data_IF_563528837456
#
_entry.id   IF_563528837456
#
_cell.length_a   1.000
_cell.length_b   1.000
_cell.length_c   1.000
_cell.angle_alpha   90.00
_cell.angle_beta   90.00
_cell.angle_gamma   90.00
#
_symmetry.space_group_name_H-M   'P 1'
#
loop_
_entity.id
_entity.type
_entity.pdbx_description
1 polymer ?
#
# COMPACT_ATOMS: atom_id res chain seq x y z
N UNK A 1 1.44 -19.62 -16.40
CA UNK A 1 2.27 -18.19 -16.30
C UNK A 1 3.35 -18.95 -15.19
N UNK A 2 4.94 -19.13 -15.56
CA UNK A 2 6.17 -19.19 -14.68
C UNK A 2 6.57 -18.02 -13.75
N UNK A 3 6.53 -18.07 -12.31
CA UNK A 3 6.85 -16.51 -11.49
C UNK A 3 8.53 -16.82 -11.63
N UNK A 4 8.75 -15.43 -11.38
CA UNK A 4 10.16 -15.02 -11.57
C UNK A 4 10.95 -15.96 -10.15
N UNK A 5 10.13 -16.04 -9.17
CA UNK A 5 10.97 -16.93 -8.34
C UNK A 5 11.47 -18.41 -8.46
N UNK A 6 10.70 -18.81 -9.34
CA UNK A 6 10.68 -20.49 -9.98
C UNK A 6 11.71 -20.68 -10.92
N UNK A 7 12.48 -19.24 -11.48
CA UNK A 7 13.51 -19.45 -12.62
C UNK A 7 14.81 -19.86 -11.89
N UNK A 8 15.41 -20.86 -12.76
CA UNK A 8 16.82 -21.16 -12.82
C UNK A 8 17.85 -20.76 -13.67
N UNK A 9 18.78 -20.59 -13.45
CA UNK A 9 20.52 -20.54 -14.75
C UNK A 9 20.28 -21.36 -15.91
N UNK A 10 19.62 -20.70 -16.92
CA UNK A 10 20.04 -21.47 -17.71
C UNK A 10 18.00 -21.55 -18.17
N UNK A 11 17.02 -21.72 -17.64
CA UNK A 11 15.80 -21.44 -17.82
C UNK A 11 15.52 -20.86 -19.41
N UNK A 12 14.58 -20.61 -20.35
CA UNK A 12 14.04 -20.07 -21.32
C UNK A 12 12.57 -19.03 -20.54
N UNK A 13 12.58 -18.16 -20.71
CA UNK A 13 11.44 -16.80 -20.35
C UNK A 13 10.62 -17.14 -21.71
N UNK A 14 9.09 -17.06 -21.30
CA UNK A 14 8.22 -16.70 -22.38
C UNK A 14 7.39 -16.74 -21.63
N UNK A 15 7.06 -15.82 -20.94
CA UNK A 15 5.39 -15.19 -20.28
C UNK A 15 5.64 -13.80 -20.05
N UNK A 16 4.49 -12.86 -19.60
CA UNK A 16 3.88 -11.57 -19.35
C UNK A 16 4.91 -11.39 -17.77
N UNK A 17 5.02 -9.72 -18.05
CA UNK A 17 5.84 -8.97 -16.36
C UNK A 17 5.60 -7.72 -16.83
N UNK A 18 5.33 -7.18 -15.61
CA UNK A 18 5.57 -5.89 -15.23
C UNK A 18 6.38 -5.01 -15.41
N UNK A 19 6.81 -4.57 -17.00
CA UNK A 19 8.19 -3.36 -16.80
C UNK A 19 7.59 -2.35 -15.46
N UNK A 20 8.95 -2.93 -14.42
CA UNK A 20 8.76 -1.81 -13.44
C UNK A 20 10.10 -0.50 -13.45
N UNK A 21 11.00 -0.83 -14.53
CA UNK A 21 11.74 0.34 -14.67
C UNK A 21 12.46 -0.01 -16.48
N UNK A 22 12.81 1.41 -17.10
CA UNK A 22 13.58 0.86 -18.12
C UNK A 22 13.72 1.70 -18.09
N UNK A 23 15.37 1.84 -18.72
CA UNK A 23 16.43 2.20 -18.79
C UNK A 23 17.79 2.62 -19.92
N UNK A 24 18.04 3.16 -20.96
CA UNK A 24 18.81 2.97 -21.97
C UNK A 24 19.92 3.68 -21.18
N UNK A 25 21.13 2.68 -21.58
CA UNK A 25 22.54 3.08 -21.83
C UNK A 25 23.27 2.73 -22.49
N UNK A 26 24.74 2.54 -22.45
CA UNK A 26 25.92 2.88 -23.28
C UNK A 26 26.83 1.93 -22.87
N UNK A 27 27.29 0.80 -23.50
CA UNK A 27 28.18 0.13 -23.32
C UNK A 27 29.78 0.63 -23.46
N UNK A 28 31.05 0.11 -22.80
CA UNK A 28 31.89 0.33 -22.83
C UNK A 28 32.74 0.67 -24.48
N UNK A 29 31.49 0.08 -25.55
CA UNK A 29 32.21 0.00 -26.71
C UNK A 29 31.15 0.66 -27.79
N UNK A 30 30.45 1.52 -27.08
CA UNK A 30 29.63 2.34 -27.90
C UNK A 30 28.40 1.91 -27.90
N UNK A 31 27.99 0.63 -27.50
CA UNK A 31 26.27 0.06 -28.34
C UNK A 31 25.73 0.72 -27.39
N UNK A 32 24.31 0.64 -27.99
CA UNK A 32 23.56 1.08 -26.89
C UNK A 32 22.64 -0.32 -26.08
N UNK A 33 22.00 -0.18 -25.37
CA UNK A 33 21.29 -1.16 -24.76
C UNK A 33 20.60 -0.27 -23.41
N UNK A 34 19.37 -1.55 -23.37
CA UNK A 34 18.02 -1.16 -21.92
C UNK A 34 18.66 -2.06 -21.09
N UNK A 35 18.50 -1.42 -20.01
CA UNK A 35 18.33 -2.27 -18.58
C UNK A 35 16.76 -1.82 -18.05
N UNK A 36 16.42 -2.35 -17.44
CA UNK A 36 14.64 -2.99 -17.39
C UNK A 36 14.41 -3.84 -16.24
N UNK A 37 13.77 -3.35 -15.05
CA UNK A 37 12.99 -4.35 -14.18
C UNK A 37 12.20 -4.86 -14.71
N UNK A 38 12.12 -6.23 -14.34
CA UNK A 38 10.45 -6.89 -15.05
C UNK A 38 10.21 -7.55 -13.11
N UNK A 39 8.68 -7.16 -13.40
CA UNK A 39 8.16 -7.71 -12.13
C UNK A 39 7.08 -8.77 -12.17
N UNK A 40 6.87 -9.89 -11.52
CA UNK A 40 5.65 -10.32 -10.84
C UNK A 40 5.15 -10.34 -9.69
N UNK A 41 4.26 -11.03 -9.08
CA UNK A 41 4.08 -10.72 -7.42
C UNK A 41 5.03 -11.40 -6.73
N UNK A 42 5.80 -12.15 -7.15
CA UNK A 42 6.97 -12.85 -6.32
C UNK A 42 7.98 -12.24 -6.08
N UNK A 43 8.14 -11.00 -6.80
CA UNK A 43 9.34 -10.61 -7.10
C UNK A 43 9.73 -9.38 -8.17
N UNK A 44 11.32 -9.03 -8.67
CA UNK A 44 11.93 -8.51 -9.36
C UNK A 44 13.31 -8.80 -10.10
N UNK A 45 13.32 -9.14 -11.17
CA UNK A 45 14.86 -8.85 -12.26
C UNK A 45 15.02 -8.73 -12.90
N UNK A 46 16.32 -8.21 -12.90
CA UNK A 46 16.95 -7.64 -14.10
C UNK A 46 16.99 -8.10 -15.44
N UNK A 47 16.37 -7.61 -15.97
CA UNK A 47 16.78 -7.91 -17.69
C UNK A 47 17.52 -6.96 -18.27
N UNK A 48 17.96 -7.23 -19.84
CA UNK A 48 19.03 -6.69 -20.37
C UNK A 48 18.15 -6.94 -22.13
N UNK A 49 18.28 -6.13 -22.92
CA UNK A 49 17.77 -5.56 -23.88
C UNK A 49 19.32 -5.37 -24.56
N UNK A 50 19.93 -6.37 -25.27
CA UNK A 50 21.41 -5.64 -25.66
C UNK A 50 21.49 -5.13 -27.15
N UNK A 51 20.14 -5.56 -28.00
CA UNK A 51 20.01 -5.04 -29.02
C UNK A 51 18.39 -3.88 -28.75
N UNK A 52 18.21 -2.74 -28.82
CA UNK A 52 17.13 -2.35 -28.53
C UNK A 52 16.67 -2.16 -30.17
N UNK A 53 17.43 -2.06 -30.82
CA UNK A 53 16.86 -1.85 -32.41
C UNK A 53 16.11 -3.19 -33.18
N UNK A 54 16.44 -3.70 -32.79
CA UNK A 54 16.07 -5.20 -33.42
C UNK A 54 14.57 -5.16 -33.49
N UNK A 55 13.86 -5.93 -34.65
CA UNK A 55 13.06 -6.17 -35.22
C UNK A 55 11.78 -7.02 -34.10
N UNK A 56 12.42 -8.06 -33.52
CA UNK A 56 11.70 -8.54 -32.16
C UNK A 56 11.28 -7.55 -30.69
N UNK A 57 12.34 -6.31 -30.52
CA UNK A 57 11.88 -5.59 -29.38
C UNK A 57 10.56 -4.51 -30.04
N UNK A 58 9.45 -4.76 -29.81
CA UNK A 58 8.31 -4.04 -29.69
C UNK A 58 8.92 -2.60 -29.12
N UNK A 59 7.69 -1.55 -29.29
CA UNK A 59 8.18 -0.36 -28.28
C UNK A 59 6.69 -0.95 -27.20
N UNK A 60 7.75 0.02 -26.05
CA UNK A 60 7.25 -0.41 -24.68
C UNK A 60 7.91 0.92 -23.12
N UNK A 61 7.10 1.12 -22.40
CA UNK A 61 7.70 2.11 -21.60
C UNK A 61 7.34 1.44 -20.00
N UNK A 62 7.90 1.96 -19.04
CA UNK A 62 8.00 1.58 -17.78
C UNK A 62 6.57 1.93 -16.92
N UNK A 63 6.14 0.71 -16.61
CA UNK A 63 5.00 0.39 -16.09
C UNK A 63 4.27 -0.63 -17.27
N UNK A 64 4.62 -0.60 -18.56
CA UNK A 64 3.37 -1.37 -19.26
C UNK A 64 3.64 -2.82 -18.88
N UNK A 65 2.66 -3.82 -19.23
CA UNK A 65 2.74 -4.80 -19.46
C UNK A 65 3.36 -5.77 -20.52
N UNK A 66 4.33 -6.33 -20.28
CA UNK A 66 5.02 -6.86 -21.47
C UNK A 66 5.31 -8.16 -21.62
N UNK A 67 5.06 -9.05 -22.91
CA UNK A 67 5.56 -10.25 -23.12
C UNK A 67 6.71 -9.93 -23.52
N UNK A 68 7.55 -11.19 -22.52
CA UNK A 68 8.93 -11.25 -22.80
C UNK A 68 9.53 -12.96 -23.30
N UNK A 69 10.62 -12.90 -24.04
CA UNK A 69 10.99 -14.05 -24.61
C UNK A 69 12.79 -13.87 -24.37
N UNK A 70 13.44 -14.55 -23.70
CA UNK A 70 14.43 -14.47 -23.48
C UNK A 70 15.27 -16.20 -22.57
N UNK A 71 16.31 -15.77 -21.74
CA UNK A 71 17.19 -16.66 -21.51
C UNK A 71 17.80 -16.42 -19.76
N UNK A 72 17.15 -16.97 -18.99
CA UNK A 72 17.85 -16.91 -17.85
C UNK A 72 19.46 -17.30 -17.68
N UNK A 73 19.66 -15.69 -16.99
CA UNK A 73 21.75 -16.08 -16.73
C UNK A 73 21.77 -15.81 -15.55
N UNK A 74 23.29 -15.99 -15.41
CA UNK A 74 23.91 -15.43 -13.67
C UNK A 74 24.85 -14.65 -14.00
N UNK A 75 24.60 -13.34 -13.28
CA UNK A 75 25.57 -11.97 -13.30
C UNK A 75 25.97 -11.92 -11.47
N UNK A 76 27.26 -12.01 -11.47
CA UNK A 76 27.26 -11.36 -10.05
C UNK A 76 26.44 -12.21 -8.97
N UNK A 77 26.27 -13.34 -9.36
CA UNK A 77 25.24 -14.89 -8.39
C UNK A 77 23.93 -14.16 -8.04
N UNK A 78 23.37 -13.11 -9.00
CA UNK A 78 22.19 -12.35 -9.19
C UNK A 78 21.49 -13.52 -10.60
N UNK A 79 20.66 -14.10 -10.72
CA UNK A 79 19.22 -14.09 -11.91
C UNK A 79 19.42 -12.98 -12.85
N UNK A 80 19.41 -12.61 -13.95
CA UNK A 80 19.12 -11.66 -15.30
C UNK A 80 18.70 -12.41 -16.40
N UNK A 81 17.91 -11.77 -17.06
CA UNK A 81 16.93 -12.56 -18.09
C UNK A 81 17.82 -11.42 -19.16
N UNK A 82 18.32 -12.22 -20.08
CA UNK A 82 18.61 -11.86 -21.21
C UNK A 82 17.30 -11.45 -22.64
N UNK A 83 17.05 -10.62 -22.43
CA UNK A 83 15.74 -10.39 -23.30
C UNK A 83 16.02 -10.53 -25.08
N UNK A 84 15.00 -11.39 -25.72
CA UNK A 84 15.60 -11.22 -27.58
C UNK A 84 14.37 -10.81 -28.07
N UNK A 85 12.85 -10.78 -27.33
CA UNK A 85 11.90 -10.15 -27.68
C UNK A 85 10.70 -10.03 -26.39
N UNK A 86 10.42 -8.73 -27.32
CA UNK A 86 9.61 -8.14 -26.42
C UNK A 86 8.01 -7.62 -27.51
N UNK A 87 6.99 -7.94 -26.64
CA UNK A 87 5.82 -7.32 -27.27
C UNK A 87 5.09 -6.37 -25.60
N UNK A 88 4.75 -5.43 -26.12
CA UNK A 88 3.50 -4.77 -25.54
C UNK A 88 2.21 -5.22 -25.11
N UNK A 89 1.74 -5.42 -24.12
CA UNK A 89 0.60 -6.23 -24.07
C UNK A 89 -0.48 -5.47 -24.09
N UNK A 90 -1.96 -5.68 -24.62
CA UNK A 90 -2.88 -5.01 -24.65
C UNK A 90 -4.07 -5.21 -23.64
N UNK A 91 -4.99 -4.69 -23.04
CA UNK A 91 -5.90 -4.69 -21.87
C UNK A 91 -6.53 -6.37 -21.92
N UNK A 92 -7.06 -6.60 -20.90
CA UNK A 92 -7.51 -8.56 -21.05
C UNK A 92 -6.39 -9.21 -21.25
N UNK A 93 -5.20 -9.25 -21.83
CA UNK A 93 -4.12 -10.28 -21.92
C UNK A 93 -3.58 -10.73 -20.22
N UNK A 94 -3.76 -9.96 -19.75
CA UNK A 94 -3.02 -10.25 -18.38
C UNK A 94 -4.09 -9.53 -17.23
N UNK A 95 -3.47 -10.30 -15.59
CA UNK A 95 -4.38 -10.56 -14.51
C UNK A 95 -3.84 -9.43 -13.79
N UNK A 96 -3.88 -8.06 -13.51
CA UNK A 96 -2.91 -7.32 -12.37
C UNK A 96 -2.51 -7.89 -11.04
N UNK A 97 -3.19 -8.59 -10.93
CA UNK A 97 -2.99 -9.28 -9.80
C UNK A 97 -1.72 -10.49 -9.56
N UNK A 98 -1.30 -11.00 -10.86
CA UNK A 98 -0.08 -11.69 -11.03
C UNK A 98 1.22 -10.77 -10.77
N UNK A 99 1.12 -9.58 -11.31
CA UNK A 99 2.20 -9.01 -10.98
C UNK A 99 2.51 -7.56 -10.24
N UNK A 100 1.15 -7.51 -9.20
CA UNK A 100 1.44 -6.76 -8.34
C UNK A 100 1.39 -7.32 -7.06
N UNK A 101 2.09 -6.30 -6.11
CA UNK A 101 1.81 -7.24 -4.76
C UNK A 101 0.19 -7.06 -4.29
N UNK A 102 -0.31 -7.68 -3.84
CA UNK A 102 -1.78 -7.69 -3.62
C UNK A 102 -2.13 -8.47 -1.85
N UNK A 103 -3.18 -7.59 -1.05
CA UNK A 103 -3.39 -8.42 0.14
C UNK A 103 -3.87 -9.54 0.29
N UNK A 104 -3.17 -10.81 0.82
CA UNK A 104 -2.98 -12.09 0.76
C UNK A 104 -5.04 -12.36 1.80
N UNK A 105 -5.50 -11.61 1.78
CA UNK A 105 -7.11 -11.65 2.12
C UNK A 105 -7.92 -11.12 1.53
N UNK A 106 -9.23 -11.63 1.46
CA UNK A 106 -10.20 -10.79 0.52
C UNK A 106 -10.69 -9.73 0.19
N UNK A 107 -10.32 -8.46 -0.42
CA UNK A 107 -10.76 -7.22 -0.35
C UNK A 107 -12.00 -6.96 -0.25
N UNK A 108 -13.08 -7.41 -1.00
CA UNK A 108 -14.41 -7.39 -0.61
C UNK A 108 -14.98 -8.27 0.86
N UNK A 109 -14.34 -9.02 1.53
CA UNK A 109 -15.07 -9.38 2.90
C UNK A 109 -14.63 -8.26 3.58
N UNK A 110 -13.52 -7.73 3.46
CA UNK A 110 -12.82 -6.82 4.32
C UNK A 110 -13.42 -5.68 4.09
N UNK A 111 -13.99 -5.12 3.27
CA UNK A 111 -15.27 -4.07 3.10
C UNK A 111 -16.00 -4.12 3.74
N UNK A 112 -16.55 -5.78 3.36
CA UNK A 112 -17.95 -5.72 4.05
C UNK A 112 -18.01 -5.89 5.67
N UNK A 113 -16.48 -6.15 6.04
CA UNK A 113 -16.45 -5.88 7.44
C UNK A 113 -16.66 -4.57 7.93
N UNK A 114 -16.12 -3.96 7.06
CA UNK A 114 -15.53 -2.40 7.57
C UNK A 114 -17.13 -1.86 7.43
N UNK A 115 -18.04 -1.90 6.22
CA UNK A 115 -19.66 -1.82 6.19
C UNK A 115 -20.11 -1.89 7.49
N UNK A 116 -20.05 -3.08 7.93
CA UNK A 116 -20.27 -3.75 9.50
C UNK A 116 -20.08 -2.35 10.65
N UNK A 117 -18.90 -2.10 10.70
CA UNK A 117 -18.63 -0.89 11.56
C UNK A 117 -19.72 0.11 11.19
N UNK A 118 -19.59 0.49 10.28
CA UNK A 118 -20.40 1.58 10.09
C UNK A 118 -21.74 1.51 10.10
N UNK A 119 -22.07 0.82 9.67
CA UNK A 119 -23.43 0.46 10.46
C UNK A 119 -23.96 0.19 11.65
N UNK A 120 -22.91 -0.41 12.69
CA UNK A 120 -22.44 -0.14 14.44
C UNK A 120 -22.70 1.38 14.68
N UNK A 121 -22.34 2.79 14.03
CA UNK A 121 -22.39 4.08 14.83
C UNK A 121 -23.66 4.10 14.58
N UNK A 122 -24.06 4.89 15.96
CA UNK A 122 -25.25 5.43 16.47
C UNK A 122 -25.35 6.84 15.95
N UNK A 123 -24.32 7.36 16.62
CA UNK A 123 -24.35 9.03 16.25
C UNK A 123 -24.90 9.25 14.41
N UNK A 124 -26.34 9.96 14.28
CA UNK A 124 -26.64 10.46 13.00
C UNK A 124 -25.35 11.11 12.50
N UNK A 125 -24.70 11.66 12.56
CA UNK A 125 -23.95 12.88 11.73
C UNK A 125 -22.60 12.02 11.45
N UNK A 126 -22.06 11.18 12.44
CA UNK A 126 -20.95 10.36 12.14
C UNK A 126 -21.43 9.29 11.36
N UNK A 127 -22.07 8.60 11.83
CA UNK A 127 -22.30 7.75 10.46
C UNK A 127 -23.21 8.04 9.19
N UNK A 128 -23.64 9.97 9.32
CA UNK A 128 -23.53 9.98 7.60
C UNK A 128 -22.26 10.53 6.84
N UNK A 129 -21.92 10.82 7.66
CA UNK A 129 -20.22 11.15 7.26
C UNK A 129 -19.66 9.95 6.59
N UNK A 130 -19.69 8.74 7.39
CA UNK A 130 -19.07 7.48 6.99
C UNK A 130 -19.84 7.12 5.65
N UNK A 131 -21.47 7.37 5.60
CA UNK A 131 -22.02 6.77 4.43
C UNK A 131 -21.65 7.57 2.69
N UNK A 132 -21.30 8.68 3.55
CA UNK A 132 -20.87 10.01 2.19
C UNK A 132 -19.25 9.56 2.21
N UNK A 133 -18.81 8.51 2.21
CA UNK A 133 -17.69 8.14 1.88
C UNK A 133 -18.03 6.96 1.33
N UNK A 134 -18.17 5.94 2.14
CA UNK A 134 -17.97 3.98 2.24
C UNK A 134 -18.99 3.42 1.60
N UNK A 135 -20.23 4.36 1.18
CA UNK A 135 -21.40 3.54 0.41
C UNK A 135 -21.75 4.88 -0.91
N UNK A 136 -21.77 5.94 -0.43
CA UNK A 136 -22.03 6.82 -2.10
C UNK A 136 -21.84 7.47 -3.02
N UNK A 137 -20.11 7.46 -2.49
CA UNK A 137 -19.02 7.76 -3.65
C UNK A 137 -18.16 6.68 -4.07
N UNK A 138 -18.73 6.12 -4.89
CA UNK A 138 -18.04 5.03 -5.85
C UNK A 138 -16.65 4.84 -6.22
N UNK A 139 -16.28 6.30 -6.77
CA UNK A 139 -14.83 6.16 -7.01
C UNK A 139 -14.27 6.70 -5.89
N UNK A 140 -14.54 7.41 -4.48
CA UNK A 140 -13.72 6.99 -3.09
C UNK A 140 -13.69 5.73 -3.02
N UNK A 141 -14.32 4.81 -3.43
CA UNK A 141 -14.55 3.55 -2.76
C UNK A 141 -13.74 2.48 -3.53
N UNK A 142 -13.42 2.64 -4.97
CA UNK A 142 -12.88 2.11 -5.69
C UNK A 142 -11.24 2.10 -5.04
N UNK A 143 -10.95 3.73 -5.16
CA UNK A 143 -9.91 3.79 -5.09
C UNK A 143 -9.42 3.88 -3.77
N UNK A 144 -10.21 3.32 -2.83
CA UNK A 144 -9.68 2.97 -1.32
C UNK A 144 -9.47 1.63 -0.84
N UNK A 145 -10.11 0.74 -2.06
CA UNK A 145 -10.17 -0.70 -2.02
C UNK A 145 -8.63 -0.97 -2.99
N UNK A 146 -8.17 -0.23 -3.32
CA UNK A 146 -7.18 -0.45 -4.35
C UNK A 146 -5.83 0.30 -3.78
N UNK A 147 -5.95 1.52 -3.04
CA UNK A 147 -4.90 1.81 -2.22
C UNK A 147 -3.98 0.76 -1.56
N UNK A 148 -2.80 1.15 -1.45
CA UNK A 148 -1.90 0.94 -0.55
C UNK A 148 -1.45 1.83 0.72
N UNK A 149 -1.19 1.35 1.63
CA UNK A 149 -1.04 2.45 3.19
C UNK A 149 0.20 3.13 3.28
N UNK A 150 0.72 2.31 2.53
CA UNK A 150 2.48 2.70 2.32
C UNK A 150 3.14 2.61 0.79
N UNK A 151 3.91 3.18 0.39
CA UNK A 151 4.72 3.04 -0.81
C UNK A 151 5.86 1.80 -0.47
N UNK A 152 6.37 1.48 0.38
CA UNK A 152 7.15 0.46 0.32
C UNK A 152 7.39 -0.41 1.70
N UNK A 153 6.89 0.26 2.84
CA UNK A 153 6.47 -0.65 4.01
C UNK A 153 5.43 -0.68 4.62
N UNK A 154 4.67 -1.43 5.16
CA UNK A 154 3.59 -2.32 6.21
C UNK A 154 2.24 -2.33 5.37
N UNK A 155 1.70 -2.71 4.50
CA UNK A 155 0.34 -2.82 4.05
C UNK A 155 0.99 -1.81 2.55
N UNK A 156 2.17 -2.28 1.92
CA UNK A 156 2.78 -1.44 0.63
C UNK A 156 2.02 -2.24 -0.67
N UNK A 157 0.74 -2.99 -1.00
CA UNK A 157 0.16 -3.61 -1.47
C UNK A 157 -1.10 -3.14 -1.79
N UNK A 158 -1.90 -3.67 -2.92
CA UNK A 158 -3.01 -3.29 -3.33
C UNK A 158 -3.98 -4.10 -2.22
N UNK A 159 -4.96 -3.56 -1.92
CA UNK A 159 -5.88 -3.29 -0.85
C UNK A 159 -5.37 -3.02 0.60
N UNK A 160 -3.87 -2.83 0.69
CA UNK A 160 -3.28 -2.54 2.19
C UNK A 160 -3.58 -1.63 2.87
N UNK A 161 -4.34 -0.70 2.02
CA UNK A 161 -5.12 0.59 2.89
C UNK A 161 -6.37 0.19 3.52
N UNK A 162 -7.37 -0.56 3.09
CA UNK A 162 -8.28 -1.12 3.83
C UNK A 162 -8.17 -1.90 4.83
N UNK A 163 -6.77 -3.20 4.53
CA UNK A 163 -6.42 -4.45 5.43
C UNK A 163 -5.84 -3.48 6.45
N UNK A 164 -5.02 -2.13 6.68
CA UNK A 164 -4.25 -1.41 7.34
C UNK A 164 -5.69 -0.68 8.16
N UNK A 165 -6.52 0.23 7.70
CA UNK A 165 -8.03 0.60 8.20
C UNK A 165 -8.92 -0.34 9.13
N UNK A 166 -8.97 -1.51 8.77
CA UNK A 166 -9.64 -2.51 9.48
C UNK A 166 -8.65 -2.92 10.33
N UNK A 167 -7.73 -2.83 10.31
CA UNK A 167 -7.08 -3.80 11.61
C UNK A 167 -6.82 -2.87 12.70
N UNK A 168 -6.56 -1.20 12.59
CA UNK A 168 -6.48 -0.19 13.54
C UNK A 168 -8.25 -0.13 14.11
N UNK A 169 -8.91 -0.13 12.94
CA UNK A 169 -10.95 0.21 13.48
C UNK A 169 -11.05 -1.04 14.45
N UNK A 170 -10.56 -2.46 14.32
CA UNK A 170 -10.68 -3.52 15.34
C UNK A 170 -9.87 -3.24 17.04
N UNK A 171 -8.86 -2.72 16.55
CA UNK A 171 -7.94 -2.57 17.35
C UNK A 171 -8.82 -1.27 18.47
N UNK A 172 -9.41 -0.38 17.92
CA UNK A 172 -10.48 1.06 18.57
C UNK A 172 -11.52 -0.19 18.74
N UNK A 173 -12.25 -0.78 18.58
CA UNK A 173 -13.40 -1.82 19.05
C UNK A 173 -13.14 -2.32 19.93
N UNK A 174 -11.77 -3.21 20.15
CA UNK A 174 -10.92 -3.62 21.55
C UNK A 174 -10.88 -2.61 22.57
N UNK A 175 -10.58 -1.45 22.61
CA UNK A 175 -10.00 -0.61 23.63
C UNK A 175 -11.53 -0.18 23.72
N UNK A 176 -12.66 0.17 22.58
CA UNK A 176 -13.61 0.95 23.82
C UNK A 176 -14.60 -0.40 24.77
N UNK A 177 -14.65 -1.41 24.44
CA UNK A 177 -14.07 -2.53 25.32
C UNK A 177 -13.78 -2.55 26.88
N UNK A 178 -12.53 -2.22 26.42
CA UNK A 178 -11.54 -1.81 27.78
C UNK A 178 -11.63 -0.44 28.40
N UNK A 179 -12.17 0.22 27.51
CA UNK A 179 -11.92 1.58 28.51
C UNK A 179 -13.25 1.92 28.18
N UNK A 180 -14.59 2.08 28.82
CA UNK A 180 -15.76 2.45 28.88
C UNK A 180 -15.74 4.20 28.70
N UNK A 181 -14.74 4.61 29.20
CA UNK A 181 -14.89 6.51 28.92
C UNK A 181 -14.86 6.79 27.33
N UNK A 182 -14.02 5.73 26.38
CA UNK A 182 -13.94 6.47 25.33
C UNK A 182 -15.75 6.57 24.60
N UNK A 183 -15.33 7.64 23.69
CA UNK A 183 -17.04 7.81 22.98
C UNK A 183 -16.73 6.55 21.20
N UNK A 184 -17.14 5.75 21.80
CA UNK A 184 -17.19 4.27 20.42
C UNK A 184 -17.19 5.00 19.29
N UNK A 185 -18.37 6.15 18.76
CA UNK A 185 -18.77 6.40 17.76
C UNK A 185 -17.74 7.02 17.22
N UNK A 186 -16.93 8.29 17.91
CA UNK A 186 -16.15 8.86 17.71
C UNK A 186 -14.73 8.07 17.05
N UNK A 187 -14.27 7.28 17.94
CA UNK A 187 -13.10 6.58 17.91
C UNK A 187 -13.00 5.48 16.69
N UNK A 188 -14.21 5.17 16.53
CA UNK A 188 -14.47 4.09 15.34
C UNK A 188 -14.65 4.99 13.88
N UNK A 189 -15.17 6.17 14.33
CA UNK A 189 -15.41 7.24 12.56
C UNK A 189 -13.70 7.64 12.51
N UNK A 190 -13.42 8.08 13.27
CA UNK A 190 -11.89 8.22 13.36
C UNK A 190 -10.66 7.25 12.53
N UNK A 191 -10.76 5.99 13.44
CA UNK A 191 -9.96 5.07 12.84
C UNK A 191 -10.24 4.68 11.58
N UNK A 192 -11.80 4.97 10.57
CA UNK A 192 -12.17 4.50 9.61
C UNK A 192 -11.37 5.84 8.59
N UNK A 193 -11.07 6.71 9.05
CA UNK A 193 -11.08 7.82 8.00
C UNK A 193 -9.52 8.52 8.42
N UNK A 194 -8.46 7.83 9.49
CA UNK A 194 -6.95 8.24 9.62
C UNK A 194 -6.13 8.50 8.24
N UNK A 195 -6.85 7.86 7.75
CA UNK A 195 -6.04 7.03 6.55
C UNK A 195 -6.23 7.64 5.34
N UNK A 196 -7.56 7.95 5.13
CA UNK A 196 -8.13 8.37 3.73
C UNK A 196 -7.73 9.31 2.96
N UNK A 197 -6.73 9.96 3.21
CA UNK A 197 -5.70 10.81 2.49
C UNK A 197 -5.14 10.47 1.52
N UNK A 198 -4.58 9.12 2.14
CA UNK A 198 -3.89 8.18 1.07
C UNK A 198 -4.42 7.67 -0.38
N UNK A 199 -5.72 7.86 -0.46
CA UNK A 199 -6.22 7.57 -1.61
C UNK A 199 -5.50 8.78 -2.49
N UNK A 200 -5.34 10.08 -2.16
CA UNK A 200 -5.11 10.99 -3.26
C UNK A 200 -3.34 11.32 -3.05
N UNK A 201 -2.64 11.09 -2.03
CA UNK A 201 -1.47 11.06 -1.35
C UNK A 201 -0.46 10.07 -2.53
N UNK A 202 -1.30 8.85 -2.47
CA UNK A 202 -0.13 7.88 -3.27
C UNK A 202 -0.97 7.37 -4.42
N UNK A 203 -0.20 7.60 -5.96
CA UNK A 203 -0.84 7.09 -7.15
C UNK A 203 -1.37 5.16 -6.92
N UNK A 204 -2.26 5.30 -7.70
CA UNK A 204 -2.50 3.88 -8.06
C UNK A 204 -1.91 2.54 -8.80
N UNK A 205 -1.81 1.58 -7.88
CA UNK A 205 -0.80 0.47 -8.96
C UNK A 205 -0.70 0.65 -10.32
N UNK A 206 0.35 0.41 -11.10
CA UNK A 206 1.51 -0.71 -10.52
C UNK A 206 2.53 0.87 -10.06
N UNK A 207 2.37 1.87 -10.25
CA UNK A 207 3.25 3.14 -10.16
C UNK A 207 3.11 3.21 -8.65
N UNK A 208 2.38 2.97 -7.86
CA UNK A 208 2.63 3.38 -6.46
C UNK A 208 3.37 4.39 -5.50
N UNK A 209 3.51 5.88 -6.55
CA UNK A 209 3.91 6.50 -5.43
C UNK A 209 3.76 7.94 -5.06
N UNK A 210 4.07 8.73 -4.63
CA UNK A 210 3.87 10.15 -4.23
C UNK A 210 3.38 10.91 -5.24
N UNK A 211 2.33 11.12 -5.52
CA UNK A 211 1.30 12.36 -6.04
C UNK A 211 2.23 13.74 -5.89
N UNK A 212 2.16 14.79 -6.55
CA UNK A 212 2.65 15.80 -7.06
C UNK A 212 1.86 17.00 -5.61
N UNK A 213 0.17 16.38 -5.34
CA UNK A 213 -0.47 17.01 -3.95
C UNK A 213 0.21 16.49 -2.96
N UNK A 214 0.45 14.92 -3.03
CA UNK A 214 0.79 13.90 -1.85
C UNK A 214 2.12 14.70 -1.37
N UNK A 215 3.69 15.19 -2.38
CA UNK A 215 4.35 15.48 -1.33
C UNK A 215 4.32 16.79 -1.33
N UNK A 216 3.44 17.39 -1.51
CA UNK A 216 3.40 18.94 -1.02
C UNK A 216 2.68 19.15 0.45
N UNK A 217 1.50 18.19 0.77
CA UNK A 217 0.38 18.49 1.42
C UNK A 217 0.43 16.78 2.58
N UNK A 218 0.33 16.08 2.38
CA UNK A 218 0.54 14.79 2.59
C UNK A 218 -0.61 14.06 3.09
N UNK A 219 -1.19 13.07 3.64
CA UNK A 219 -2.64 12.30 3.51
C UNK A 219 -2.87 12.78 4.92
N UNK A 220 -2.32 13.47 5.93
CA UNK A 220 -3.22 13.60 7.00
C UNK A 220 -4.07 15.12 6.67
N UNK A 221 -3.21 16.11 6.41
CA UNK A 221 -4.09 17.51 5.72
C UNK A 221 -4.81 16.87 4.39
N UNK A 222 -4.53 16.20 3.55
CA UNK A 222 -5.37 15.67 2.41
C UNK A 222 -6.65 14.87 2.85
N UNK A 223 -6.99 14.32 3.91
CA UNK A 223 -7.37 13.72 4.87
C UNK A 223 -8.70 14.04 5.48
N UNK A 224 -8.02 15.67 6.15
CA UNK A 224 -8.64 16.08 7.14
C UNK A 224 -9.22 17.07 6.23
N UNK A 225 -8.92 17.73 5.30
CA UNK A 225 -9.71 18.50 3.68
C UNK A 225 -11.02 17.75 3.38
N UNK A 226 -10.66 16.24 3.18
CA UNK A 226 -11.63 15.56 2.48
C UNK A 226 -12.53 15.53 3.29
N UNK A 227 -12.91 15.13 4.39
CA UNK A 227 -13.52 15.07 5.63
C UNK A 227 -14.31 16.59 5.94
N UNK A 228 -13.63 17.65 5.84
CA UNK A 228 -14.08 19.14 5.93
C UNK A 228 -15.11 19.33 4.54
N UNK A 229 -15.16 18.61 3.41
CA UNK A 229 -15.46 18.55 2.29
C UNK A 229 -17.29 18.24 2.59
N UNK A 230 -17.17 16.52 3.10
CA UNK A 230 -18.03 15.74 3.39
C UNK A 230 -19.33 16.72 4.31
N UNK A 231 -18.66 16.64 5.34
CA UNK A 231 -19.21 17.43 6.56
C UNK A 231 -20.40 19.10 6.18
N UNK A 232 -19.25 19.65 5.21
CA UNK A 232 -20.20 20.73 4.93
C UNK A 232 -21.48 20.91 4.39
N UNK A 233 -21.30 19.41 3.66
CA UNK A 233 -23.15 18.83 2.87
C UNK A 233 -23.32 18.01 4.02
N UNK A 234 -23.63 17.50 4.88
CA UNK A 234 -24.34 17.17 5.91
C UNK A 234 -24.98 18.67 6.76
N UNK A 235 -26.26 18.40 6.99
CA UNK A 235 -26.98 19.64 7.61
C UNK A 235 -26.79 19.45 9.30
N UNK A 236 -26.95 20.71 9.64
CA UNK A 236 -26.45 20.24 11.49
C UNK A 236 -25.27 19.93 11.94
N UNK A 237 -24.22 19.31 11.34
CA UNK A 237 -23.25 18.76 11.81
C UNK A 237 -22.57 19.60 12.16
N UNK A 238 -22.65 18.99 13.91
CA UNK A 238 -22.06 19.92 15.08
C UNK A 238 -20.54 20.65 14.62
N UNK A 239 -20.54 21.82 14.96
CA UNK A 239 -19.14 22.07 14.79
C UNK A 239 -18.05 21.50 15.60
N UNK A 240 -18.36 21.38 17.18
CA UNK A 240 -17.41 21.06 18.00
C UNK A 240 -17.25 19.36 17.49
N UNK A 241 -18.24 18.57 17.03
CA UNK A 241 -18.12 16.96 16.74
C UNK A 241 -16.94 17.19 15.43
N UNK A 242 -16.97 17.89 14.28
CA UNK A 242 -16.39 17.99 13.13
C UNK A 242 -15.19 18.65 13.43
N UNK A 243 -14.59 19.64 14.98
CA UNK A 243 -13.26 19.67 15.56
C UNK A 243 -12.55 18.40 15.42
N UNK A 244 -13.67 17.86 16.74
CA UNK A 244 -12.94 16.40 17.37
C UNK A 244 -12.55 15.40 16.46
N UNK A 245 -13.17 15.19 15.03
CA UNK A 245 -12.63 14.51 14.67
C UNK A 245 -12.01 14.70 13.79
N UNK A 246 -11.65 16.08 12.81
CA UNK A 246 -10.61 16.53 12.29
C UNK A 246 -9.72 16.22 13.39
N UNK A 247 -9.69 16.74 14.61
CA UNK A 247 -8.46 16.73 15.71
C UNK A 247 -8.04 15.40 15.80
N UNK A 248 -8.58 14.33 15.69
CA UNK A 248 -7.63 12.42 15.43
C UNK A 248 -7.27 12.48 14.53
N UNK A 249 -8.08 12.96 13.46
CA UNK A 249 -6.98 12.74 11.94
C UNK A 249 -5.62 13.67 12.10
N UNK A 250 -5.64 15.10 12.59
CA UNK A 250 -4.05 15.40 12.87
C UNK A 250 -3.71 15.37 13.72
N UNK A 251 -3.78 14.15 14.52
CA UNK A 251 -2.87 13.46 15.61
C UNK A 251 -3.29 12.41 15.87
N UNK A 252 -3.01 11.75 14.60
CA UNK A 252 -3.04 10.25 14.89
C UNK A 252 -1.64 9.86 14.67
N UNK A 253 -0.52 10.72 14.07
CA UNK A 253 0.59 10.13 14.46
C UNK A 253 1.47 10.37 15.73
N UNK A 254 0.78 10.95 16.56
CA UNK A 254 1.27 11.54 17.84
C UNK A 254 1.93 12.47 17.94
N UNK A 255 3.36 12.40 17.22
CA UNK A 255 4.41 13.25 17.63
C UNK A 255 4.88 13.98 16.91
N UNK A 256 4.94 15.22 16.93
CA UNK A 256 5.15 15.90 15.69
C UNK A 256 6.71 15.59 14.63
N UNK A 257 7.82 14.99 15.25
CA UNK A 257 8.75 14.22 14.55
C UNK A 257 8.24 13.41 13.36
N UNK A 258 6.86 12.67 13.99
CA UNK A 258 6.07 11.67 12.92
C UNK A 258 5.32 12.98 11.66
N UNK A 259 5.42 13.74 12.08
CA UNK A 259 4.56 14.65 11.01
C UNK A 259 3.29 14.76 11.11
N UNK A 260 2.60 14.51 12.72
CA UNK A 260 1.78 15.12 13.12
C UNK A 260 1.78 16.22 13.30
N UNK A 261 0.28 17.07 12.77
CA UNK A 261 0.62 18.22 12.54
C UNK A 261 0.04 18.79 14.45
N UNK A 262 -0.81 18.03 15.25
CA UNK A 262 -1.03 18.05 15.98
C UNK A 262 -0.93 16.91 17.38
N UNK A 263 -0.34 16.91 18.50
CA UNK A 263 -0.52 16.15 19.67
C UNK A 263 -2.07 15.63 19.97
N UNK A 264 -2.23 14.52 20.29
CA UNK A 264 -3.56 13.86 20.98
C UNK A 264 -3.80 14.83 21.83
N UNK A 265 -4.87 16.45 22.03
CA UNK A 265 -5.41 16.58 23.23
C UNK A 265 -7.21 15.97 23.04
N UNK A 266 -7.57 15.05 22.86
CA UNK A 266 -8.78 13.99 23.49
C UNK A 266 -8.18 12.69 23.75
N UNK A 267 -9.08 12.10 24.67
CA UNK A 267 -8.27 9.98 24.85
C UNK A 267 -8.67 9.23 23.29
N UNK A 268 -9.72 9.68 22.89
CA UNK A 268 -10.00 9.38 21.62
C UNK A 268 -8.98 9.31 19.84
N UNK A 269 -8.49 10.67 20.50
CA UNK A 269 -7.09 10.88 19.82
C UNK A 269 -5.53 10.08 20.07
N UNK A 270 -5.80 9.60 21.17
CA UNK A 270 -4.88 8.81 22.03
C UNK A 270 -4.91 8.00 21.74
N UNK A 271 -6.07 6.92 21.64
CA UNK A 271 -6.01 5.65 21.47
C UNK A 271 -6.38 5.31 20.31
N UNK A 272 -6.59 5.89 18.92
CA UNK A 272 -6.01 6.08 18.03
C UNK A 272 -4.79 5.96 17.25
N UNK A 273 -3.95 6.45 17.68
CA UNK A 273 -2.48 7.13 17.72
C UNK A 273 -1.77 5.59 18.24
N UNK A 274 -2.48 4.61 19.42
CA UNK A 274 -1.66 3.74 19.91
C UNK A 274 -1.93 2.49 19.03
N UNK A 275 -3.45 2.27 18.22
CA UNK A 275 -4.16 1.28 17.65
C UNK A 275 -3.32 1.51 15.96
N UNK A 276 -2.93 2.61 15.64
CA UNK A 276 -2.55 2.82 14.34
C UNK A 276 -1.11 2.26 14.31
N UNK A 277 -0.09 3.13 15.38
CA UNK A 277 1.46 2.34 15.86
C UNK A 277 1.25 0.87 15.95
N UNK A 278 0.93 0.55 16.52
CA UNK A 278 0.45 -0.90 17.34
C UNK A 278 -0.26 -1.83 15.62
N UNK A 279 -1.06 -1.53 14.49
CA UNK A 279 -1.20 -2.04 13.60
C UNK A 279 0.24 -2.12 12.72
N UNK A 280 0.61 -1.11 12.33
CA UNK A 280 1.59 -0.58 11.82
C UNK A 280 3.08 -1.42 12.12
N UNK A 281 2.98 -1.72 13.41
CA UNK A 281 4.21 -2.18 13.64
C UNK A 281 4.69 -3.84 13.78
N UNK A 282 3.30 -4.18 14.00
CA UNK A 282 3.30 -5.92 14.36
C UNK A 282 2.61 -6.31 12.31
N UNK A 283 2.59 -5.65 11.98
CA UNK A 283 2.94 -6.00 10.46
C UNK A 283 3.58 -6.03 9.42
N UNK A 284 4.58 -4.74 9.86
CA UNK A 284 5.81 -5.20 9.67
C UNK A 284 6.97 -5.87 9.56
N UNK A 285 6.30 -6.47 11.29
CA UNK A 285 7.43 -7.01 11.61
C UNK A 285 6.75 -8.80 10.95
N UNK A 286 5.88 -8.70 10.94
CA UNK A 286 5.43 -10.22 10.48
C UNK A 286 5.75 -10.13 9.01
N UNK A 287 5.78 -8.89 7.76
CA UNK A 287 6.41 -8.99 6.42
C UNK A 287 8.13 -9.27 6.69
N UNK A 288 8.72 -8.83 7.61
CA UNK A 288 9.85 -9.29 7.79
C UNK A 288 10.35 -10.64 8.20
N UNK A 289 9.19 -11.32 9.12
CA UNK A 289 9.32 -12.39 9.45
C UNK A 289 9.26 -13.42 8.12
N UNK A 290 8.43 -13.20 7.24
CA UNK A 290 7.79 -13.95 6.17
C UNK A 290 8.58 -13.75 4.65
N UNK A 291 9.68 -12.76 4.84
CA UNK A 291 10.17 -12.27 4.08
C UNK A 291 11.54 -13.44 3.77
N UNK A 292 11.85 -14.02 5.17
CA UNK A 292 13.12 -14.47 4.76
C UNK A 292 12.71 -16.21 5.46
N UNK A 293 13.88 -16.73 5.19
CA UNK A 293 13.99 -18.48 5.73
C UNK A 293 14.29 -18.58 7.15
N UNK A 294 15.09 -17.56 7.26
CA UNK A 294 16.04 -17.83 8.74
C UNK A 294 14.81 -17.74 9.90
N UNK A 295 15.37 -18.92 11.02
CA UNK A 295 14.78 -18.38 11.92
C UNK A 295 15.73 -18.51 13.20
N UNK A 296 16.73 -17.81 12.97
CA UNK A 296 17.33 -16.96 14.01
C UNK A 296 17.35 -15.33 14.03
N UNK A 297 18.53 -14.67 14.94
CA UNK A 297 18.25 -13.70 14.54
C UNK A 297 18.23 -12.76 12.95
N UNK A 298 17.90 -11.91 12.86
CA UNK A 298 17.95 -11.68 11.47
C UNK A 298 18.48 -10.30 11.26
N UNK A 299 19.56 -10.02 12.18
CA UNK A 299 20.56 -8.68 12.33
C UNK A 299 19.71 -7.45 12.86
N UNK A 300 20.29 -6.09 12.83
CA UNK A 300 19.70 -4.99 13.02
C UNK A 300 18.52 -4.59 11.96
N UNK A 301 17.59 -3.89 12.81
CA UNK A 301 16.75 -3.33 11.40
C UNK A 301 16.45 -1.64 12.46
N UNK A 302 16.36 -1.12 11.03
CA UNK A 302 16.36 0.79 11.12
C UNK A 302 15.31 0.98 11.88
N UNK A 303 13.74 0.56 11.49
CA UNK A 303 12.55 0.74 11.80
C UNK A 303 12.35 0.25 13.51
N UNK A 304 13.30 -1.03 13.62
CA UNK A 304 12.57 -0.66 15.28
C UNK A 304 13.60 -0.83 16.02
N UNK A 305 14.96 -0.13 16.11
CA UNK A 305 16.04 -0.02 16.26
C UNK A 305 17.29 -1.03 17.78
N UNK A 306 16.49 -2.00 16.79
CA UNK A 306 16.71 -3.84 17.66
C UNK A 306 17.22 -4.54 16.33
N UNK A 307 17.80 -5.67 16.90
CA UNK A 307 18.07 -6.73 16.16
C UNK A 307 16.67 -8.16 16.37
N UNK A 308 16.18 -8.43 15.36
CA UNK A 308 14.82 -9.00 15.13
C UNK A 308 15.43 -10.54 15.72
N UNK A 309 14.16 -10.68 15.78
CA UNK A 309 13.74 -12.93 15.84
C UNK A 309 12.87 -13.45 15.93
N UNK A 310 12.53 -14.29 15.02
CA UNK A 310 11.08 -15.23 15.62
C UNK A 310 11.47 -15.83 16.57
N UNK A 311 10.13 -15.58 17.25
CA UNK A 311 9.64 -16.68 18.73
C UNK A 311 9.47 -17.67 18.29
N UNK A 312 10.25 -19.12 19.02
CA UNK A 312 10.08 -20.03 19.18
C UNK A 312 9.86 -20.78 20.69
N UNK A 313 8.56 -21.52 20.59
CA UNK A 313 8.19 -21.55 21.98
C UNK A 313 8.39 -23.65 21.94
N UNK A 314 9.53 -24.09 21.51
CA UNK A 314 10.07 -25.56 21.55
C UNK A 314 11.51 -25.36 21.25
#
# INVERSE_FOLDING_TARGET
MKYLKDYNEGDRVFDIYLCKFKQSAVTKNGKSYDNVILQDKTGTVDAKIWDPNNPGIGDFDTLDYIEVYGDVTSFQGALQINVKRIRKCQEGEFDPADYLPVSSKNIDEMYMELLGYIKAIENKYLKRLMEAFFVDDTDFIKAFKQSSAAKTVHHGFVGGLLEHTLGVTKLCDYYCKAYPILKKDLLISAAICHDIGKTKELSLFPENDYTEDGQFLGHIVMGTEMIGEKIRRIDGFPPLLAAEIKHCILAHHGEYEFGSPKKPAIIEAVALNFADNTDAKIQTFTEILNGTAETGWLGYNRLFESNLRGTKLE
#
